data_IF_511028840239
#
_entry.id   IF_511028840239
#
_cell.length_a   1.000
_cell.length_b   1.000
_cell.length_c   1.000
_cell.angle_alpha   90.00
_cell.angle_beta   90.00
_cell.angle_gamma   90.00
#
_symmetry.space_group_name_H-M   'P 1'
#
loop_
_entity.id
_entity.type
_entity.pdbx_description
1 polymer ?
#
# COMPACT_ATOMS: atom_id res chain seq x y z
N UNK A 1 2.98 15.58 -4.43
CA UNK A 1 3.07 14.64 -5.34
C UNK A 1 2.11 14.01 -5.50
N UNK A 2 1.62 13.30 -4.18
CA UNK A 2 0.71 11.85 -4.19
C UNK A 2 -0.75 13.05 -4.64
N UNK A 3 -1.39 13.66 -4.14
CA UNK A 3 -2.63 14.80 -4.03
C UNK A 3 -2.85 15.30 -5.48
N UNK A 4 -1.48 15.86 -5.95
CA UNK A 4 -1.54 16.49 -7.33
C UNK A 4 -1.79 15.22 -8.08
N UNK A 5 -1.10 13.88 -8.13
CA UNK A 5 -1.69 13.05 -9.28
C UNK A 5 -3.49 12.86 -9.05
N UNK A 6 -4.05 12.37 -7.79
CA UNK A 6 -5.36 12.47 -7.30
C UNK A 6 -6.33 13.29 -8.04
N UNK A 7 -5.53 15.10 -7.57
CA UNK A 7 -6.67 15.92 -8.30
C UNK A 7 -6.63 15.75 -10.00
N UNK A 8 -5.54 15.00 -10.48
CA UNK A 8 -5.47 15.28 -12.40
C UNK A 8 -5.91 13.30 -12.51
N UNK A 9 -6.01 13.03 -11.74
CA UNK A 9 -6.81 11.46 -11.75
C UNK A 9 -8.59 11.75 -11.50
N UNK A 10 -8.78 12.48 -10.94
CA UNK A 10 -10.28 13.02 -10.58
C UNK A 10 -10.66 13.89 -11.93
N UNK A 11 -9.32 14.63 -12.29
CA UNK A 11 -9.90 15.55 -13.22
C UNK A 11 -10.34 14.66 -14.89
N UNK A 12 -9.52 13.86 -15.04
CA UNK A 12 -9.63 12.85 -16.10
C UNK A 12 -10.62 12.34 -16.11
N UNK A 13 -10.85 11.69 -15.19
CA UNK A 13 -12.06 10.83 -14.91
C UNK A 13 -13.52 11.67 -15.23
N UNK A 14 -13.42 12.96 -14.37
CA UNK A 14 -14.53 13.79 -14.97
C UNK A 14 -14.84 13.86 -16.52
N UNK A 15 -14.08 14.21 -17.04
CA UNK A 15 -13.64 14.90 -18.27
C UNK A 15 -14.09 13.50 -19.21
N UNK A 16 -13.68 12.27 -18.96
CA UNK A 16 -14.28 11.40 -19.66
C UNK A 16 -16.34 11.19 -19.40
N UNK A 17 -16.44 10.86 -18.13
CA UNK A 17 -17.81 11.03 -17.91
C UNK A 17 -18.43 12.14 -18.79
N UNK A 18 -18.56 13.19 -18.67
CA UNK A 18 -18.45 14.08 -19.44
C UNK A 18 -18.93 13.91 -21.37
N UNK A 19 -17.88 13.27 -21.44
CA UNK A 19 -18.25 13.19 -22.87
C UNK A 19 -18.55 11.37 -23.15
N UNK A 20 -19.10 10.95 -22.06
CA UNK A 20 -19.99 9.56 -22.38
C UNK A 20 -21.48 9.79 -22.41
N UNK A 21 -21.89 9.58 -23.56
CA UNK A 21 -23.25 9.73 -24.07
C UNK A 21 -24.08 8.47 -23.56
N UNK A 22 -23.83 7.73 -23.23
CA UNK A 22 -24.32 6.41 -22.63
C UNK A 22 -24.65 6.36 -21.21
N UNK A 23 -24.41 7.36 -20.44
CA UNK A 23 -24.97 7.70 -18.90
C UNK A 23 -25.50 8.95 -19.06
N UNK A 24 -26.87 8.66 -18.20
CA UNK A 24 -27.70 10.21 -17.83
C UNK A 24 -27.04 10.90 -16.82
N UNK A 25 -27.48 11.86 -16.48
CA UNK A 25 -26.77 12.91 -15.65
C UNK A 25 -26.90 12.30 -14.62
N UNK A 26 -27.63 11.75 -13.98
CA UNK A 26 -27.47 10.82 -12.38
C UNK A 26 -26.59 9.66 -12.51
N UNK A 27 -26.83 9.28 -13.45
CA UNK A 27 -25.33 7.86 -13.73
C UNK A 27 -23.81 8.73 -13.48
N UNK A 28 -23.90 9.90 -14.08
CA UNK A 28 -22.96 10.58 -14.34
C UNK A 28 -22.06 11.01 -12.89
N UNK A 29 -23.16 11.47 -11.87
CA UNK A 29 -22.59 12.18 -10.55
C UNK A 29 -22.50 11.07 -9.71
N UNK A 30 -23.16 9.80 -10.32
CA UNK A 30 -22.75 8.44 -9.38
C UNK A 30 -21.68 7.58 -9.54
N UNK A 31 -21.12 8.17 -10.96
CA UNK A 31 -19.87 7.55 -11.40
C UNK A 31 -18.73 8.67 -10.69
N UNK A 32 -18.82 9.74 -10.87
CA UNK A 32 -18.12 10.81 -10.37
C UNK A 32 -17.95 10.73 -8.62
N UNK A 33 -18.71 10.17 -7.65
CA UNK A 33 -18.65 10.17 -6.71
C UNK A 33 -17.96 9.20 -6.19
N UNK A 34 -18.68 7.68 -6.76
CA UNK A 34 -17.60 6.88 -6.29
C UNK A 34 -16.38 6.76 -6.98
N UNK A 35 -15.95 7.23 -8.19
CA UNK A 35 -14.79 7.34 -8.50
C UNK A 35 -13.66 8.38 -7.83
N UNK A 36 -14.56 9.40 -7.04
CA UNK A 36 -13.37 10.01 -5.72
C UNK A 36 -13.26 9.35 -4.82
N UNK A 37 -14.15 8.18 -4.04
CA UNK A 37 -13.85 7.34 -3.34
C UNK A 37 -12.51 6.51 -3.74
N UNK A 38 -12.81 5.74 -4.72
CA UNK A 38 -11.63 5.05 -5.34
C UNK A 38 -10.40 5.44 -5.36
N UNK A 39 -10.15 6.63 -5.76
CA UNK A 39 -8.83 7.47 -5.98
C UNK A 39 -8.27 7.74 -4.48
N UNK A 40 -8.86 8.52 -3.77
CA UNK A 40 -8.81 9.01 -2.54
C UNK A 40 -8.94 7.32 -1.41
N UNK A 41 -9.02 6.17 -1.40
CA UNK A 41 -8.50 4.97 -1.30
C UNK A 41 -7.26 4.49 -1.96
N UNK A 42 -7.04 4.81 -3.19
CA UNK A 42 -5.77 3.95 -3.69
C UNK A 42 -4.59 5.19 -3.09
N UNK A 43 -4.59 6.72 -3.12
CA UNK A 43 -3.88 7.80 -2.65
C UNK A 43 -3.57 7.42 -1.25
N UNK A 44 -4.22 6.58 -0.20
CA UNK A 44 -4.27 6.42 1.29
C UNK A 44 -3.62 5.34 1.54
N UNK A 45 -3.53 4.01 0.27
CA UNK A 45 -2.62 3.20 0.63
C UNK A 45 -1.79 3.10 0.06
N UNK A 46 -1.34 4.43 -0.74
CA UNK A 46 -0.13 4.61 -1.04
C UNK A 46 0.76 5.37 -0.58
N UNK A 47 0.15 6.12 0.76
CA UNK A 47 1.12 7.00 2.08
C UNK A 47 0.93 5.63 2.79
N UNK A 48 0.38 4.86 3.57
CA UNK A 48 0.33 4.44 4.62
C UNK A 48 1.47 3.36 3.68
N UNK A 49 1.62 2.53 2.89
CA UNK A 49 2.88 1.88 2.02
C UNK A 49 4.02 2.35 2.34
N UNK A 50 4.29 4.15 1.69
CA UNK A 50 5.04 4.73 1.46
C UNK A 50 5.71 5.38 2.97
N UNK A 51 4.88 5.52 4.00
CA UNK A 51 5.61 5.94 5.25
C UNK A 51 5.20 4.54 6.10
N UNK A 52 5.09 3.72 5.28
CA UNK A 52 5.17 2.51 6.61
C UNK A 52 6.75 1.88 5.60
N UNK A 53 6.62 2.07 4.55
CA UNK A 53 8.02 1.33 3.49
C UNK A 53 9.51 2.88 4.40
N UNK A 54 9.48 3.77 4.33
CA UNK A 54 10.28 4.82 4.81
C UNK A 54 10.38 4.81 6.39
N UNK A 55 9.13 4.62 7.22
CA UNK A 55 9.86 4.16 8.51
C UNK A 55 10.56 3.00 8.91
N UNK A 56 10.13 1.85 7.93
CA UNK A 56 11.42 0.62 7.93
C UNK A 56 12.69 0.65 7.78
N UNK A 57 13.31 2.07 6.87
CA UNK A 57 14.47 2.17 6.61
C UNK A 57 14.70 1.55 4.87
N UNK A 58 14.74 2.23 4.32
CA UNK A 58 15.77 1.57 2.91
C UNK A 58 17.05 2.37 3.34
N UNK A 59 17.52 1.93 4.57
CA UNK A 59 18.52 1.41 5.65
C UNK A 59 19.75 0.42 5.26
N UNK A 60 20.46 0.45 4.51
CA UNK A 60 21.82 -0.10 4.69
C UNK A 60 21.34 -1.52 4.01
N UNK A 61 21.21 -1.86 3.02
CA UNK A 61 21.97 -3.31 2.56
C UNK A 61 23.36 -3.22 2.00
N UNK A 62 24.30 -3.12 3.47
CA UNK A 62 25.50 -3.06 3.21
C UNK A 62 26.27 -3.33 4.87
N UNK A 63 25.73 -4.87 5.36
CA UNK A 63 25.99 -5.73 6.63
C UNK A 63 26.04 -6.92 5.62
N UNK A 64 26.92 -6.82 4.86
CA UNK A 64 27.94 -8.51 4.57
C UNK A 64 28.11 -8.85 5.77
N UNK A 65 28.39 -10.05 5.91
CA UNK A 65 29.59 -10.88 7.03
C UNK A 65 29.04 -10.59 8.10
N UNK A 66 28.34 -11.25 9.29
CA UNK A 66 29.09 -11.77 10.40
C UNK A 66 27.67 -12.93 11.22
N UNK A 67 27.99 -14.43 10.60
CA UNK A 67 28.47 -15.06 11.93
C UNK A 67 27.65 -16.11 12.45
N UNK A 68 27.48 -17.37 11.98
CA UNK A 68 27.01 -18.42 12.58
C UNK A 68 27.58 -18.22 13.96
N UNK A 69 26.75 -17.97 15.42
CA UNK A 69 26.56 -18.33 16.55
C UNK A 69 25.32 -18.98 16.78
N UNK A 70 25.44 -20.08 17.29
CA UNK A 70 24.81 -20.96 18.42
C UNK A 70 23.15 -20.81 17.94
N UNK A 71 22.53 -21.51 17.14
CA UNK A 71 21.45 -23.03 17.76
C UNK A 71 22.52 -23.61 18.89
N UNK A 72 22.00 -23.12 20.26
CA UNK A 72 22.75 -24.59 21.19
C UNK A 72 21.01 -25.57 21.03
N UNK A 73 22.23 -26.66 20.54
CA UNK A 73 21.39 -28.28 20.15
C UNK A 73 20.37 -27.69 21.32
N UNK A 74 19.04 -28.33 21.02
CA UNK A 74 18.07 -28.91 22.93
C UNK A 74 18.98 -30.05 22.86
N UNK A 75 20.37 -30.43 23.60
CA UNK A 75 20.32 -31.55 24.24
C UNK A 75 19.65 -31.89 25.70
N UNK A 76 19.09 -33.06 25.69
CA UNK A 76 18.80 -33.71 26.77
C UNK A 76 18.16 -32.66 28.37
N UNK A 77 16.72 -33.06 27.96
CA UNK A 77 16.09 -32.97 29.13
C UNK A 77 15.08 -34.05 29.54
N UNK A 78 15.20 -35.12 28.60
CA UNK A 78 14.85 -36.16 29.43
C UNK A 78 15.13 -36.91 30.05
N UNK A 79 15.08 -36.94 31.51
CA UNK A 79 15.60 -37.80 32.57
C UNK A 79 14.35 -38.67 32.61
N UNK A 80 15.03 -39.78 32.58
CA UNK A 80 14.19 -41.32 33.31
C UNK A 80 14.22 -41.08 34.94
N UNK A 81 13.20 -41.89 35.21
CA UNK A 81 12.92 -42.44 36.14
C UNK A 81 12.74 -41.81 38.15
N UNK A 82 11.18 -41.59 38.46
CA UNK A 82 10.84 -41.94 39.48
C UNK A 82 9.29 -42.01 39.40
#
# INVERSE_FOLDING_TARGET
MWRVFQEALVQVMHEEFQKTDALTAREKTLAEDGWAVIADFIITEMEVGFYGASARGLGSRSGGRNCFMKRKSPESNYRDDS
#
